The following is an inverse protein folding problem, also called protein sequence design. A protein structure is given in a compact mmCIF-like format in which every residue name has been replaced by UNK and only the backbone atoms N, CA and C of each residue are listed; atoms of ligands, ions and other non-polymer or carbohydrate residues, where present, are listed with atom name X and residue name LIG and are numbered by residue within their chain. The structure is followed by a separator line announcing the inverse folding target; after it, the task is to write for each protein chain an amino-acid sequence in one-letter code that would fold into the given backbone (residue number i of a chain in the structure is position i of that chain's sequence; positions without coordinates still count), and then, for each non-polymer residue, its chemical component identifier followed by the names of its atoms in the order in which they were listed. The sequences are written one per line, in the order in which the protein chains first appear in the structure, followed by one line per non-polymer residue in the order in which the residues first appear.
data_IF_734819385563
#
_entry.id   IF_734819385563
#
_cell.length_a   1.000
_cell.length_b   1.000
_cell.length_c   1.000
_cell.angle_alpha   90.00
_cell.angle_beta   90.00
_cell.angle_gamma   90.00
#
_symmetry.space_group_name_H-M   'P 1'
#
loop_
_entity.id
_entity.type
_entity.pdbx_description
1 polymer ?
#
# COMPACT_ATOMS: atom_id res chain seq x y z
N UNK A 1 14.47 -19.23 -6.69
CA UNK A 1 13.11 -18.71 -6.91
C UNK A 1 12.25 -19.24 -5.87
N UNK A 2 11.90 -19.07 -4.80
CA UNK A 2 10.86 -19.70 -3.67
C UNK A 2 9.69 -19.07 -4.24
N UNK A 3 8.87 -20.17 -3.68
CA UNK A 3 7.56 -20.19 -4.74
C UNK A 3 6.08 -19.50 -3.79
N UNK A 4 5.42 -18.54 -5.20
CA UNK A 4 4.25 -17.81 -4.41
C UNK A 4 3.41 -18.63 -3.29
N UNK A 5 3.65 -18.42 -2.00
CA UNK A 5 3.18 -19.20 -0.98
C UNK A 5 1.91 -18.39 -1.06
N UNK A 6 0.40 -18.83 -1.35
CA UNK A 6 -0.56 -18.81 -0.78
C UNK A 6 -0.84 -18.55 0.20
N UNK A 7 -1.26 -17.40 0.85
CA UNK A 7 -1.88 -17.50 2.46
C UNK A 7 -2.82 -17.67 2.76
N UNK A 8 -3.09 -18.75 3.49
CA UNK A 8 -3.78 -19.81 3.73
C UNK A 8 -4.75 -17.62 5.14
N UNK A 9 -6.06 -18.08 4.97
CA UNK A 9 -6.80 -16.98 5.92
C UNK A 9 -6.46 -17.53 7.00
N UNK A 10 -6.34 -17.61 8.08
CA UNK A 10 -6.50 -17.93 9.45
C UNK A 10 -7.10 -17.33 10.26
N UNK A 11 -8.23 -18.81 10.98
CA UNK A 11 -9.67 -18.82 11.71
C UNK A 11 -9.18 -18.06 13.44
N UNK A 12 -7.98 -18.22 13.82
CA UNK A 12 -7.50 -18.10 15.52
C UNK A 12 -7.00 -16.65 15.20
N UNK A 13 -6.89 -16.29 16.57
CA UNK A 13 -6.56 -14.84 17.01
C UNK A 13 -4.87 -14.65 16.92
N UNK A 14 -4.59 -15.62 17.55
CA UNK A 14 -2.81 -15.82 17.35
C UNK A 14 -2.24 -16.06 15.69
N UNK A 15 -3.33 -16.85 15.16
CA UNK A 15 -2.55 -16.91 13.86
C UNK A 15 -2.72 -15.80 12.93
N UNK A 16 -3.94 -14.87 13.47
CA UNK A 16 -4.62 -13.47 12.77
C UNK A 16 -3.24 -12.47 13.30
N UNK A 17 -2.57 -12.44 14.73
CA UNK A 17 -1.39 -12.02 15.03
C UNK A 17 -0.05 -12.46 14.62
N UNK A 18 0.34 -13.55 14.13
CA UNK A 18 1.47 -14.03 13.69
C UNK A 18 1.08 -13.24 12.07
N UNK A 19 0.20 -13.45 11.56
CA UNK A 19 0.07 -13.24 10.13
C UNK A 19 0.67 -12.07 9.94
N UNK A 20 -0.17 -11.13 10.68
CA UNK A 20 0.01 -9.47 10.93
C UNK A 20 1.19 -9.32 10.92
N UNK A 21 2.25 -9.60 11.70
CA UNK A 21 3.41 -9.36 12.40
C UNK A 21 4.12 -9.33 10.91
N UNK A 22 4.15 -10.67 10.57
CA UNK A 22 4.93 -10.77 9.05
C UNK A 22 4.40 -10.14 8.30
N UNK A 23 3.54 -9.81 7.83
CA UNK A 23 2.79 -9.17 6.41
C UNK A 23 3.11 -7.82 7.07
N UNK A 24 3.74 -6.97 7.83
CA UNK A 24 4.06 -5.44 8.61
C UNK A 24 5.40 -5.83 8.52
N UNK A 25 6.20 -6.57 8.30
CA UNK A 25 7.84 -6.69 8.45
C UNK A 25 7.78 -6.56 6.62
N UNK A 26 7.38 -7.45 5.97
CA UNK A 26 7.28 -7.17 4.12
C UNK A 26 6.84 -6.10 3.64
N UNK A 27 6.31 -5.72 4.13
CA UNK A 27 5.52 -4.61 3.64
C UNK A 27 6.25 -3.15 3.81
N UNK A 28 7.04 -3.30 4.75
CA UNK A 28 8.57 -2.50 5.51
C UNK A 28 9.86 -2.54 5.02
N UNK A 29 10.02 -3.93 4.66
CA UNK A 29 11.33 -4.25 5.14
C UNK A 29 12.10 -5.33 4.12
N UNK A 30 10.63 -5.80 3.20
CA UNK A 30 11.15 -7.00 2.39
C UNK A 30 11.93 -6.06 0.69
N UNK A 31 13.29 -6.54 0.23
CA UNK A 31 13.61 -6.01 -0.67
C UNK A 31 12.79 -6.00 -1.60
N UNK A 32 12.23 -7.24 -1.92
CA UNK A 32 11.21 -7.32 -3.47
C UNK A 32 9.98 -6.46 -3.21
N UNK A 33 9.82 -5.52 -4.28
CA UNK A 33 8.54 -4.65 -4.09
C UNK A 33 7.68 -5.25 -4.52
N UNK A 34 7.79 -6.45 -5.38
CA UNK A 34 6.30 -7.41 -5.16
C UNK A 34 5.90 -8.21 -4.15
N UNK A 35 6.60 -8.24 -3.26
CA UNK A 35 6.56 -8.99 -1.87
C UNK A 35 5.78 -7.58 -1.23
N UNK A 36 6.64 -6.68 -0.85
CA UNK A 36 5.71 -5.39 -0.24
C UNK A 36 4.61 -4.74 -0.71
N UNK A 37 4.59 -4.91 -2.04
CA UNK A 37 2.98 -4.51 -2.44
C UNK A 37 1.91 -5.47 -2.12
N UNK A 38 2.21 -6.97 -2.39
CA UNK A 38 1.18 -8.27 -1.96
C UNK A 38 0.85 -8.05 -0.32
N UNK A 39 2.08 -7.48 0.35
CA UNK A 39 2.07 -7.57 2.12
C UNK A 39 0.90 -6.27 2.29
N UNK A 40 1.07 -5.10 1.69
CA UNK A 40 0.22 -3.50 1.80
C UNK A 40 -0.82 -4.30 1.28
N UNK A 41 -1.26 -4.92 0.04
CA UNK A 41 -2.79 -5.07 -0.16
C UNK A 41 -3.24 -6.46 0.70
N UNK A 42 -2.68 -7.17 1.50
CA UNK A 42 -2.90 -8.10 2.19
C UNK A 42 -3.58 -7.54 3.10
N UNK A 43 -2.78 -6.70 3.99
CA UNK A 43 -2.88 -5.67 5.29
C UNK A 43 -4.10 -4.62 5.03
N UNK A 44 -4.24 -4.54 3.93
CA UNK A 44 -5.50 -3.17 3.75
C UNK A 44 -6.98 -3.96 3.34
N UNK A 45 -6.42 -5.40 2.84
CA UNK A 45 -7.92 -6.42 3.11
C UNK A 45 -8.23 -6.86 4.70
N UNK A 46 -7.17 -7.32 5.11
CA UNK A 46 -7.36 -8.04 6.46
C UNK A 46 -7.83 -7.66 7.86
N UNK A 47 -7.13 -5.92 7.42
CA UNK A 47 -7.07 -5.27 8.87
C UNK A 47 -7.70 -3.90 8.50
N UNK A 48 -8.94 -3.64 7.58
CA UNK A 48 -9.49 -1.81 6.96
C UNK A 48 -9.88 -1.65 8.20
N UNK A 49 -10.57 -2.12 9.26
CA UNK A 49 -11.53 -1.79 9.99
C UNK A 49 -10.70 -1.36 11.45
N UNK A 50 -9.56 -1.40 11.18
CA UNK A 50 -8.46 -1.32 12.42
C UNK A 50 -8.09 -0.08 12.10
N UNK A 51 -8.29 0.52 13.88
CA UNK A 51 -7.82 2.32 13.52
C UNK A 51 -6.40 2.30 12.89
N UNK A 52 -5.61 1.57 12.95
CA UNK A 52 -3.77 2.09 12.60
C UNK A 52 -3.56 1.74 11.22
N UNK A 53 -4.71 0.88 10.24
CA UNK A 53 -4.27 0.85 9.09
C UNK A 53 -3.83 2.06 8.13
N UNK A 54 -4.88 3.18 8.26
CA UNK A 54 -4.29 4.08 7.62
C UNK A 54 -3.56 4.83 7.67
N UNK A 55 -3.25 5.02 8.92
CA UNK A 55 -1.78 5.53 8.99
C UNK A 55 -0.71 4.76 8.67
N UNK A 56 -0.55 3.42 9.01
CA UNK A 56 0.28 2.54 7.93
C UNK A 56 0.22 2.32 6.73
N UNK A 57 -0.99 2.78 5.40
CA UNK A 57 -0.84 2.93 4.62
C UNK A 57 -0.40 4.33 3.91
N UNK A 58 -0.79 5.25 4.73
CA UNK A 58 0.14 6.80 4.53
C UNK A 58 1.87 6.95 4.67
N UNK A 59 2.22 5.61 5.43
CA UNK A 59 3.41 5.68 5.59
C UNK A 59 4.05 4.64 4.38
N UNK A 60 3.31 3.77 3.63
CA UNK A 60 3.92 3.22 2.61
C UNK A 60 3.72 3.91 1.58
N UNK A 61 2.86 5.20 1.61
CA UNK A 61 2.31 5.35 0.22
C UNK A 61 3.53 6.67 0.02
N UNK A 62 3.96 6.91 1.24
CA UNK A 62 5.03 8.12 1.01
C UNK A 62 5.86 7.69 1.25
N UNK A 63 6.72 6.64 2.12
CA UNK A 63 7.99 6.63 2.56
C UNK A 63 8.60 5.56 1.75
N UNK A 64 8.05 4.21 0.90
CA UNK A 64 8.36 2.98 0.75
C UNK A 64 9.63 3.57 -0.65
N UNK A 65 10.67 2.62 -0.53
CA UNK A 65 12.05 3.12 -1.26
C UNK A 65 11.88 2.16 -2.87
N UNK A 66 10.76 1.95 -3.36
CA UNK A 66 10.60 1.25 -4.47
C UNK A 66 10.69 2.56 -5.42
N UNK A 67 12.10 2.22 -6.73
CA UNK A 67 12.46 3.07 -7.77
C UNK A 67 12.24 1.97 -8.73
N UNK A 68 11.50 2.89 -9.80
CA UNK A 68 11.36 1.68 -11.19
C UNK A 68 12.00 1.49 -12.10
N UNK A 69 12.49 0.63 -12.29
CA UNK A 69 13.21 -0.26 -13.73
C UNK A 69 12.86 -0.78 -14.92
N UNK A 70 11.60 -0.85 -14.69
CA UNK A 70 10.75 -1.53 -15.39
C UNK A 70 9.27 -0.90 -15.50
N UNK A 71 8.53 -0.75 -16.60
CA UNK A 71 7.30 -0.18 -16.48
C UNK A 71 6.41 -1.12 -16.42
N UNK A 72 6.50 -2.50 -15.89
CA UNK A 72 5.69 -3.65 -15.88
C UNK A 72 5.54 -3.88 -14.29
N UNK A 73 6.73 -3.46 -13.77
CA UNK A 73 6.89 -3.26 -12.40
C UNK A 73 5.58 -2.87 -11.61
N UNK A 74 4.86 -3.38 -10.33
CA UNK A 74 3.97 -3.01 -9.61
C UNK A 74 4.56 -1.58 -8.53
N UNK A 75 4.04 -0.67 -8.16
CA UNK A 75 4.60 0.05 -7.06
C UNK A 75 3.69 0.06 -5.48
N UNK A 76 4.60 -0.53 -4.50
CA UNK A 76 4.07 -0.55 -3.32
C UNK A 76 3.51 1.15 -2.97
N UNK A 77 3.79 2.21 -3.34
CA UNK A 77 3.19 3.67 -2.84
C UNK A 77 1.79 3.29 -3.78
N UNK A 78 1.85 3.10 -4.60
CA UNK A 78 0.52 3.41 -5.77
C UNK A 78 -0.25 2.20 -5.16
N UNK A 79 0.00 1.14 -4.90
CA UNK A 79 -1.03 0.11 -4.05
C UNK A 79 -1.50 0.40 -2.41
N UNK A 80 -0.95 1.40 -2.27
CA UNK A 80 -1.06 1.68 -0.61
C UNK A 80 -2.36 3.42 -0.84
N UNK A 81 -1.70 4.28 -1.99
CA UNK A 81 -2.47 4.75 -2.49
C UNK A 81 -3.98 4.37 -3.00
N UNK A 82 -4.03 3.52 -3.79
CA UNK A 82 -5.06 2.46 -3.93
C UNK A 82 -6.06 2.54 -3.03
N UNK A 83 -5.08 1.51 -2.12
CA UNK A 83 -6.01 1.15 -0.69
C UNK A 83 -6.66 2.43 -0.34
N UNK A 84 -6.14 3.63 0.28
CA UNK A 84 -6.98 4.62 0.69
C UNK A 84 -8.12 4.99 0.04
N UNK A 85 -7.52 5.31 -1.09
CA UNK A 85 -8.68 5.84 -2.30
C UNK A 85 -10.12 5.06 -1.69
N UNK A 86 -9.77 3.78 -2.01
CA UNK A 86 -10.87 2.45 -1.70
C UNK A 86 -11.32 3.16 -0.35
N UNK A 87 -10.91 2.92 0.72
CA UNK A 87 -11.69 2.17 1.67
C UNK A 87 -11.75 4.01 2.60
N UNK A 88 -11.09 4.63 2.52
CA UNK A 88 -11.44 6.22 2.95
C UNK A 88 -11.30 7.09 2.14
N UNK A 89 -12.62 7.48 0.90
CA UNK A 89 -12.79 8.28 0.17
C UNK A 89 -12.61 9.39 0.22
N UNK A 90 -13.28 9.68 1.54
CA UNK A 90 -13.99 10.94 1.99
C UNK A 90 -13.00 11.42 3.16
N UNK A 91 -12.10 11.25 3.48
CA UNK A 91 -10.84 10.97 4.73
C UNK A 91 -10.30 12.25 4.13
N UNK A 92 -9.77 13.75 5.32
CA UNK A 92 -8.74 14.38 4.67
C UNK A 92 -7.55 14.07 4.30
N UNK A 93 -6.82 13.27 4.82
CA UNK A 93 -5.71 12.31 4.57
C UNK A 93 -5.58 12.06 3.34
N UNK A 94 -6.82 11.28 2.82
CA UNK A 94 -6.51 10.95 0.83
C UNK A 94 -6.30 12.02 0.39
N UNK A 95 -7.16 13.65 0.39
CA UNK A 95 -6.75 14.22 -0.56
C UNK A 95 -5.41 15.18 -0.51
N UNK A 96 -4.82 14.77 0.55
CA UNK A 96 -3.55 15.64 1.40
C UNK A 96 -2.81 14.73 0.43
N UNK A 97 -2.69 13.72 0.48
CA UNK A 97 -1.59 12.70 0.12
C UNK A 97 -1.79 12.43 -1.44
N UNK A 98 -3.22 12.93 -2.01
CA UNK A 98 -2.98 12.92 -3.55
C UNK A 98 -2.35 13.47 -4.19
N UNK A 99 -2.41 14.79 -2.48
CA UNK A 99 -1.90 16.31 -3.82
C UNK A 99 -0.15 16.10 -3.25
N UNK A 100 0.24 15.84 -2.54
CA UNK A 100 2.15 15.75 -2.28
C UNK A 100 2.53 14.33 -3.34
N UNK A 101 1.73 13.32 -3.30
CA UNK A 101 2.51 12.44 -4.34
C UNK A 101 1.88 12.81 -5.48
N UNK A 102 1.33 13.31 -6.17
CA UNK A 102 0.71 14.23 -7.33
C UNK A 102 1.59 15.40 -8.15
N UNK A 103 2.91 15.83 -7.12
CA UNK A 103 3.94 16.95 -7.21
C UNK A 103 5.09 15.95 -6.82
N UNK A 104 5.04 15.50 -5.57
CA UNK A 104 6.41 14.98 -5.31
C UNK A 104 7.08 13.86 -4.92
N UNK A 105 6.29 12.21 -5.29
CA UNK A 105 6.63 11.02 -5.64
C UNK A 105 7.14 11.00 -6.65
N UNK A 106 8.23 10.24 -6.74
CA UNK A 106 9.77 10.07 -7.21
C UNK A 106 9.57 9.25 -8.47
N UNK A 107 8.61 8.30 -8.44
CA UNK A 107 7.92 7.21 -9.64
C UNK A 107 6.99 8.54 -10.26
N UNK A 108 7.16 8.72 -11.58
CA UNK A 108 6.29 8.89 -12.50
C UNK A 108 4.71 8.66 -12.70
N UNK A 109 4.92 7.14 -12.64
CA UNK A 109 3.87 6.78 -13.09
C UNK A 109 2.83 7.22 -11.66
N UNK A 110 3.22 7.08 -10.62
CA UNK A 110 2.90 7.25 -9.12
C UNK A 110 2.37 9.05 -9.32
N UNK A 111 2.71 9.60 -9.94
CA UNK A 111 2.65 11.10 -9.88
C UNK A 111 1.46 11.81 -11.01
N UNK A 112 1.32 10.67 -11.63
CA UNK A 112 0.49 10.32 -13.08
C UNK A 112 -1.23 10.01 -12.31
N UNK A 113 -1.14 8.59 -11.78
CA UNK A 113 -2.29 7.89 -11.18
C UNK A 113 -2.31 9.34 -10.19
N UNK A 114 -2.07 9.94 -9.22
CA UNK A 114 -2.26 10.95 -8.25
C UNK A 114 -2.84 11.53 -8.58
N UNK A 115 -2.25 12.49 -9.86
CA UNK A 115 -3.15 13.34 -10.67
C UNK A 115 -4.32 13.04 -11.21
N UNK A 116 -4.48 12.10 -12.08
CA UNK A 116 -5.87 11.89 -12.58
C UNK A 116 -6.97 11.52 -11.35
N UNK A 117 -6.49 11.15 -10.45
CA UNK A 117 -7.00 10.88 -9.27
C UNK A 117 -7.65 11.72 -8.37
N UNK A 118 -6.81 12.75 -8.11
CA UNK A 118 -7.41 14.40 -7.94
C UNK A 118 -8.37 14.75 -8.53
N UNK A 119 -8.25 14.90 -9.85
CA UNK A 119 -9.27 15.02 -11.02
C UNK A 119 -10.29 14.50 -10.56
N UNK A 120 -10.66 13.53 -10.24
CA UNK A 120 -11.69 12.41 -9.73
C UNK A 120 -12.79 12.95 -8.82
N UNK A 121 -11.71 13.41 -7.57
CA UNK A 121 -12.38 13.25 -6.35
C UNK A 121 -12.52 14.97 -6.04
N UNK A 122 -12.06 15.83 -6.68
CA UNK A 122 -12.33 17.52 -7.19
C UNK A 122 -13.51 17.44 -7.60
#
# INVERSE_FOLDING_TARGET
MPPIGRIKIATNWKDKDETFTLLQQWAQQDEHWDVRQVAVQELAKGWKDESWILEFLCDRATNDLFQRQKDWEGNPRLTALEAIIKQYPNHPQTLILLRDRAKNDLDEQARKFANKKLKQLE
#
